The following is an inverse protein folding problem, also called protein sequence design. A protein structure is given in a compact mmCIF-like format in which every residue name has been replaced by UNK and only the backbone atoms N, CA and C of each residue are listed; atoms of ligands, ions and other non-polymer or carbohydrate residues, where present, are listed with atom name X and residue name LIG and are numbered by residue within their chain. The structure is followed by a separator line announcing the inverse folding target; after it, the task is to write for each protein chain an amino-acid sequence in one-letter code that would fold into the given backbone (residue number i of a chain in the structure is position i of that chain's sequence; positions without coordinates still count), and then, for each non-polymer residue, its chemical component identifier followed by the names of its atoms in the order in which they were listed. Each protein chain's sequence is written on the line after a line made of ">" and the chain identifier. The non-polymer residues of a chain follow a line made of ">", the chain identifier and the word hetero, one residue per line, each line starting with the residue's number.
data_IF_623565476785
#
_entry.id   IF_623565476785
#
_cell.length_a   1.000
_cell.length_b   1.000
_cell.length_c   1.000
_cell.angle_alpha   90.00
_cell.angle_beta   90.00
_cell.angle_gamma   90.00
#
_symmetry.space_group_name_H-M   'P 1'
#
loop_
_entity.id
_entity.type
_entity.pdbx_description
1 polymer ?
#
# COMPACT_ATOMS: atom_id res chain seq x y z
N UNK A 1 6.94 17.88 2.48
CA UNK A 1 5.29 17.99 3.12
C UNK A 1 4.82 16.81 3.79
N UNK A 2 4.48 15.95 4.61
CA UNK A 2 3.75 15.14 4.81
C UNK A 2 2.46 14.57 3.76
N UNK A 3 2.28 13.92 3.58
CA UNK A 3 0.88 13.46 2.36
C UNK A 3 -0.50 13.70 3.15
N UNK A 4 -0.38 13.66 4.08
CA UNK A 4 -1.42 14.71 4.57
C UNK A 4 -1.27 16.25 4.39
N UNK A 5 -0.88 16.66 4.43
CA UNK A 5 -0.78 18.03 4.39
C UNK A 5 -1.21 18.43 2.81
N UNK A 6 -0.66 17.38 1.83
CA UNK A 6 -0.52 18.06 0.54
C UNK A 6 -1.95 17.62 0.00
N UNK A 7 -2.30 16.26 0.24
CA UNK A 7 -3.54 15.26 0.29
C UNK A 7 -4.99 15.78 0.66
N UNK A 8 -4.58 15.93 1.83
CA UNK A 8 -5.86 16.32 3.18
C UNK A 8 -6.15 14.42 3.64
N UNK A 9 -6.89 14.50 4.64
CA UNK A 9 -7.42 13.50 4.98
C UNK A 9 -9.32 13.42 5.32
N UNK A 10 -9.61 11.62 5.45
CA UNK A 10 -11.08 11.71 5.27
C UNK A 10 -11.01 12.31 4.42
N UNK A 11 -12.93 12.19 4.27
CA UNK A 11 -13.52 13.34 3.51
C UNK A 11 -12.53 14.38 2.45
N UNK A 12 -11.90 14.91 3.15
CA UNK A 12 -11.11 16.72 2.96
C UNK A 12 -9.97 15.65 1.74
N UNK A 13 -9.60 14.47 1.79
CA UNK A 13 -8.77 13.86 0.52
C UNK A 13 -8.75 13.96 -0.28
N UNK A 14 -8.04 14.84 -1.19
CA UNK A 14 -8.47 14.96 -2.79
C UNK A 14 -6.71 15.17 -3.82
N UNK A 15 -7.06 15.30 -4.87
CA UNK A 15 -5.46 15.38 -5.51
C UNK A 15 -5.67 16.73 -5.93
N UNK A 16 -4.37 17.76 -5.60
CA UNK A 16 -4.46 18.79 -5.19
C UNK A 16 -3.84 19.52 -7.11
N UNK A 17 -4.10 20.58 -7.39
CA UNK A 17 -3.76 21.26 -8.51
C UNK A 17 -2.20 20.56 -8.94
N UNK A 18 -2.23 19.95 -10.49
CA UNK A 18 -0.53 19.64 -10.75
C UNK A 18 0.47 20.39 -10.46
N UNK A 19 0.47 21.54 -10.46
CA UNK A 19 1.77 22.60 -9.70
C UNK A 19 2.44 21.00 -8.19
N UNK A 20 1.46 21.50 -7.59
CA UNK A 20 1.36 21.46 -6.19
C UNK A 20 1.97 19.77 -6.00
N UNK A 21 0.83 19.23 -6.81
CA UNK A 21 1.33 17.31 -7.35
C UNK A 21 2.67 17.41 -7.27
N UNK A 22 2.90 17.83 -8.50
CA UNK A 22 4.24 17.69 -9.51
C UNK A 22 5.61 18.15 -8.31
N UNK A 23 5.34 19.07 -7.45
CA UNK A 23 6.46 19.32 -6.49
C UNK A 23 6.79 18.55 -5.73
N UNK A 24 5.18 18.24 -4.86
CA UNK A 24 5.55 16.42 -3.74
C UNK A 24 6.00 15.62 -4.20
N UNK A 25 5.51 15.31 -5.55
CA UNK A 25 6.01 14.33 -5.84
C UNK A 25 7.76 14.10 -6.55
N UNK A 26 8.10 15.15 -7.29
CA UNK A 26 9.28 15.34 -7.58
C UNK A 26 10.03 15.30 -5.91
N UNK A 27 9.63 16.00 -5.01
CA UNK A 27 10.54 15.53 -3.40
C UNK A 27 10.70 14.23 -3.23
N UNK A 28 9.56 13.88 -3.40
CA UNK A 28 9.36 12.15 -2.45
C UNK A 28 10.32 11.23 -3.78
N UNK A 29 10.54 11.61 -4.87
CA UNK A 29 11.64 11.29 -5.40
C UNK A 29 12.92 11.57 -5.30
N UNK A 30 12.79 12.45 -5.35
CA UNK A 30 14.40 12.73 -4.89
C UNK A 30 14.59 12.24 -3.22
N UNK A 31 14.24 12.67 -2.70
CA UNK A 31 14.77 11.71 -1.23
C UNK A 31 14.18 10.41 -1.15
N UNK A 32 13.46 9.93 -1.69
CA UNK A 32 14.11 8.42 -2.02
C UNK A 32 15.37 7.84 -2.75
N UNK A 33 15.61 8.46 -3.28
CA UNK A 33 17.00 8.69 -4.36
C UNK A 33 18.45 9.01 -3.08
N UNK A 34 18.06 9.71 -2.64
CA UNK A 34 19.49 10.38 -1.44
C UNK A 34 19.15 9.13 -0.40
N UNK A 35 18.22 8.31 0.09
CA UNK A 35 17.63 8.00 1.46
C UNK A 35 18.09 6.59 0.80
N UNK A 36 18.21 5.56 -0.39
CA UNK A 36 18.34 3.90 -0.77
C UNK A 36 19.76 4.09 -0.75
N UNK A 37 21.13 4.65 -0.83
CA UNK A 37 22.32 4.45 -0.41
C UNK A 37 22.41 4.06 1.50
N UNK A 38 21.62 4.90 2.12
CA UNK A 38 21.78 4.74 3.59
C UNK A 38 20.93 3.95 4.63
N UNK A 39 19.52 3.51 3.68
CA UNK A 39 19.25 2.73 3.74
C UNK A 39 19.49 0.53 3.68
N UNK A 40 20.17 0.69 2.20
CA UNK A 40 20.61 -0.34 1.89
C UNK A 40 22.13 -0.76 3.20
N UNK A 41 22.82 0.72 3.00
CA UNK A 41 23.87 0.40 4.28
C UNK A 41 23.33 0.09 5.45
N UNK A 42 22.63 0.40 6.11
CA UNK A 42 21.77 -0.04 7.55
C UNK A 42 21.21 -1.35 7.47
N UNK A 43 20.76 -1.73 6.36
CA UNK A 43 20.21 -3.07 5.80
C UNK A 43 21.36 -4.41 6.22
N UNK A 44 22.80 -3.52 5.51
CA UNK A 44 23.75 -5.04 5.40
C UNK A 44 24.69 -4.71 6.98
N UNK A 45 24.60 -3.88 7.33
CA UNK A 45 24.87 -3.61 9.01
C UNK A 45 23.86 -4.57 9.90
N UNK A 46 22.99 -4.68 9.51
CA UNK A 46 21.58 -5.66 10.56
C UNK A 46 22.16 -6.91 9.61
N UNK A 47 22.70 -7.26 8.25
CA UNK A 47 22.34 -8.83 8.00
C UNK A 47 21.22 -8.88 7.50
N UNK A 48 20.30 -7.92 6.75
CA UNK A 48 19.36 -7.86 6.54
C UNK A 48 19.08 -7.51 4.73
N UNK A 49 20.28 -7.21 4.28
CA UNK A 49 19.92 -6.77 3.25
C UNK A 49 19.81 -7.77 2.01
N UNK A 50 20.06 -9.41 1.99
CA UNK A 50 19.73 -10.90 1.60
C UNK A 50 18.65 -10.88 1.78
N UNK A 51 17.96 -10.60 2.88
CA UNK A 51 16.05 -11.13 3.33
C UNK A 51 15.71 -9.75 2.43
N UNK A 52 15.72 -8.69 2.33
CA UNK A 52 15.28 -7.59 1.64
C UNK A 52 15.38 -7.69 -0.11
N UNK A 53 16.06 -8.37 -0.22
CA UNK A 53 16.38 -8.54 -2.46
C UNK A 53 15.98 -9.75 -2.72
N UNK A 54 16.47 -10.80 -1.73
CA UNK A 54 15.96 -12.07 -2.31
C UNK A 54 14.69 -12.80 -1.86
N UNK A 55 14.03 -11.87 -0.95
CA UNK A 55 12.79 -12.63 -0.52
C UNK A 55 11.62 -11.24 -0.60
N UNK A 56 11.67 -10.18 0.30
CA UNK A 56 10.54 -9.64 0.62
C UNK A 56 10.39 -8.27 -1.14
N UNK A 57 11.64 -8.36 -1.47
CA UNK A 57 11.34 -7.41 -2.98
C UNK A 57 10.80 -8.27 -4.25
N UNK A 58 10.90 -9.52 -4.21
CA UNK A 58 10.31 -10.44 -5.17
C UNK A 58 8.51 -11.10 -4.52
N UNK A 59 8.54 -10.84 -3.27
CA UNK A 59 7.40 -11.19 -2.66
C UNK A 59 6.47 -10.07 -2.53
N UNK A 60 6.63 -8.82 -2.62
CA UNK A 60 5.94 -7.60 -3.42
C UNK A 60 5.52 -7.58 -4.10
N UNK A 61 5.92 -8.34 -5.53
CA UNK A 61 5.30 -8.57 -7.10
C UNK A 61 4.00 -9.55 -6.92
N UNK A 62 4.60 -10.55 -6.18
CA UNK A 62 3.80 -11.72 -5.94
C UNK A 62 2.22 -11.57 -5.51
N UNK A 63 2.63 -10.54 -3.85
CA UNK A 63 1.17 -9.60 -3.86
C UNK A 63 0.34 -9.24 -4.59
N UNK A 64 1.18 -8.18 -4.86
CA UNK A 64 0.53 -7.23 -5.96
C UNK A 64 -0.31 -8.13 -7.21
N UNK A 65 0.42 -9.22 -7.52
CA UNK A 65 -0.42 -10.09 -8.75
C UNK A 65 -1.49 -11.22 -8.28
N UNK A 66 -1.33 -11.52 -6.92
CA UNK A 66 -2.74 -11.81 -5.73
C UNK A 66 -3.82 -10.81 -5.73
N UNK A 67 -3.49 -9.48 -5.46
CA UNK A 67 -4.53 -8.05 -5.26
C UNK A 67 -5.09 -7.90 -6.43
N UNK A 68 -4.73 -7.81 -7.50
CA UNK A 68 -5.20 -7.35 -8.87
C UNK A 68 -5.96 -9.19 -9.36
N UNK A 69 -5.90 -10.08 -9.23
CA UNK A 69 -6.52 -10.70 -9.06
C UNK A 69 -7.66 -11.57 -8.55
N UNK A 70 -6.94 -10.89 -7.30
CA UNK A 70 -8.52 -10.92 -5.92
C UNK A 70 -9.23 -12.44 -6.12
N UNK A 71 -10.05 -12.54 -5.23
CA UNK A 71 -10.72 -14.02 -4.84
C UNK A 71 -12.11 -13.98 -5.26
N UNK A 72 -12.65 -15.13 -6.09
CA UNK A 72 -14.17 -15.26 -6.92
C UNK A 72 -14.51 -15.48 -5.18
N UNK A 73 -16.21 -14.81 -5.59
CA UNK A 73 -17.07 -14.66 -4.23
C UNK A 73 -18.17 -15.08 -5.03
N UNK A 74 -19.40 -16.26 -4.29
CA UNK A 74 -20.49 -16.51 -4.37
C UNK A 74 -21.71 -15.55 -3.64
N UNK A 75 -21.90 -14.30 -4.60
CA UNK A 75 -22.49 -13.07 -3.54
C UNK A 75 -24.15 -13.78 -2.93
N UNK A 76 -24.82 -14.82 -3.78
CA UNK A 76 -26.16 -15.30 -3.10
C UNK A 76 -26.14 -16.07 -2.24
N UNK A 77 -24.94 -16.88 -1.86
CA UNK A 77 -24.65 -18.15 -0.94
C UNK A 77 -24.24 -16.93 0.07
N UNK A 78 -23.49 -15.95 0.15
CA UNK A 78 -23.45 -15.15 1.26
C UNK A 78 -24.21 -14.20 1.81
N UNK A 79 -25.41 -13.92 1.09
CA UNK A 79 -26.92 -13.28 1.11
C UNK A 79 -27.48 -13.97 1.93
N UNK A 80 -28.13 -15.62 1.16
CA UNK A 80 -28.58 -16.34 1.89
C UNK A 80 -28.13 -16.77 3.21
N UNK A 81 -26.57 -16.75 3.87
CA UNK A 81 -26.03 -17.27 5.11
C UNK A 81 -26.03 -15.88 5.89
N UNK A 82 -26.36 -14.59 5.45
CA UNK A 82 -26.55 -13.45 6.04
C UNK A 82 -28.11 -13.17 6.63
N UNK A 83 -28.88 -14.02 5.29
CA UNK A 83 -30.35 -13.97 6.00
C UNK A 83 -31.04 -15.21 7.50
N UNK A 84 -30.05 -16.25 7.49
CA UNK A 84 -30.26 -17.11 8.07
C UNK A 84 -29.64 -16.96 9.13
N UNK A 85 -28.46 -15.95 9.48
CA UNK A 85 -27.92 -15.50 10.87
C UNK A 85 -29.01 -14.77 11.71
N UNK A 86 -29.45 -14.03 10.48
CA UNK A 86 -30.36 -12.47 11.45
C UNK A 86 -31.28 -13.37 12.31
N UNK A 87 -31.99 -13.90 11.33
CA UNK A 87 -33.16 -14.98 11.87
C UNK A 87 -32.62 -16.13 13.20
N UNK A 88 -31.34 -16.20 13.39
CA UNK A 88 -31.18 -17.08 14.37
C UNK A 88 -30.89 -16.39 15.76
N UNK A 89 -30.29 -14.90 15.64
CA UNK A 89 -30.26 -14.07 16.25
C UNK A 89 -30.97 -13.17 16.83
N UNK A 90 -32.60 -13.44 15.99
CA UNK A 90 -34.02 -12.47 16.81
C UNK A 90 -33.82 -13.74 17.55
#
# INVERSE_FOLDING_TARGET
>A
EIDEAVYGKGKKRHIPELEILSQHLARKGAVINELKPLLVKQLKDNQQYELFEELEMPLSIVLGKMEMNGISVDKNELTEMGEKLTATLE
#
